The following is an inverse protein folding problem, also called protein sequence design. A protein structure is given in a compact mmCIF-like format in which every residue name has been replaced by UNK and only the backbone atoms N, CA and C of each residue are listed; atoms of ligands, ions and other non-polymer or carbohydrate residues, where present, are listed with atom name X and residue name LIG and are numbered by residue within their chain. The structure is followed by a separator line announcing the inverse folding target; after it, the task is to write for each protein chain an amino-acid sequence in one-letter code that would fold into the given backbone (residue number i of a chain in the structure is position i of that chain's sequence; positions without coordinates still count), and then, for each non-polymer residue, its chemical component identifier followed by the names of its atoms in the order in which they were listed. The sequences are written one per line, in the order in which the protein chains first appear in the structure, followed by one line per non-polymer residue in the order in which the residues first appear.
data_IF_005002583956
#
_entry.id   IF_005002583956
#
_cell.length_a   1.000
_cell.length_b   1.000
_cell.length_c   1.000
_cell.angle_alpha   90.00
_cell.angle_beta   90.00
_cell.angle_gamma   90.00
#
_symmetry.space_group_name_H-M   'P 1'
#
loop_
_entity.id
_entity.type
_entity.pdbx_description
1 polymer ?
#
# COMPACT_ATOMS: atom_id res chain seq x y z
N UNK A 1 18.41 23.81 -4.02
CA UNK A 1 18.70 22.57 -4.09
C UNK A 1 17.85 21.64 -3.46
N UNK A 2 16.63 21.10 -3.59
CA UNK A 2 16.41 20.27 -2.66
C UNK A 2 16.30 18.88 -2.79
N UNK A 3 16.78 17.99 -2.19
CA UNK A 3 16.90 16.40 -1.92
C UNK A 3 16.13 15.98 -1.69
N UNK A 4 15.41 15.41 -3.05
CA UNK A 4 14.67 14.17 -2.99
C UNK A 4 14.78 13.12 -1.94
N UNK A 5 14.25 13.12 -0.30
CA UNK A 5 14.44 12.20 0.00
C UNK A 5 14.00 10.99 -0.21
N UNK A 6 14.05 9.72 -1.86
CA UNK A 6 13.81 8.93 -1.81
C UNK A 6 13.65 7.53 -0.85
N UNK A 7 12.28 6.94 -0.51
CA UNK A 7 12.87 6.21 0.64
C UNK A 7 13.69 5.16 -0.18
N UNK A 8 14.70 4.56 0.63
CA UNK A 8 15.56 3.34 0.07
C UNK A 8 14.83 2.08 -0.45
N UNK A 9 15.25 1.76 -1.31
CA UNK A 9 14.80 0.65 -2.33
C UNK A 9 14.78 -0.92 -0.58
N UNK A 10 13.80 -1.36 -0.60
CA UNK A 10 13.97 -2.32 0.29
C UNK A 10 14.36 -3.45 -0.38
N UNK A 11 15.60 -3.77 -0.43
CA UNK A 11 16.01 -5.33 -0.70
C UNK A 11 16.25 -6.15 0.62
N UNK A 12 15.05 -6.84 0.65
CA UNK A 12 15.33 -8.49 1.05
C UNK A 12 15.38 -9.47 -0.03
N UNK A 13 16.60 -9.99 0.11
CA UNK A 13 16.26 -11.60 -0.43
C UNK A 13 15.49 -12.53 -0.61
N UNK A 14 14.17 -12.19 -1.22
CA UNK A 14 13.33 -13.15 -1.22
C UNK A 14 13.94 -14.74 -1.99
N UNK A 15 13.01 -15.08 -0.13
CA UNK A 15 13.43 -17.01 -0.55
C UNK A 15 12.54 -17.35 -1.02
N UNK A 16 11.42 -16.58 -0.73
CA UNK A 16 10.24 -17.23 -1.09
C UNK A 16 9.01 -16.33 -2.19
N UNK A 17 9.04 -16.46 -3.42
CA UNK A 17 8.25 -14.97 -4.18
C UNK A 17 6.97 -14.79 -3.62
N UNK A 18 6.55 -15.37 -2.97
CA UNK A 18 4.08 -15.45 -2.59
C UNK A 18 4.82 -14.71 -1.41
N UNK A 19 5.44 -15.36 0.09
CA UNK A 19 5.46 -14.81 1.28
C UNK A 19 7.17 -15.01 2.08
N UNK A 20 7.55 -14.00 2.45
CA UNK A 20 8.95 -13.90 3.41
C UNK A 20 8.48 -13.76 4.57
N UNK A 21 8.48 -14.63 5.56
CA UNK A 21 8.14 -14.67 6.82
C UNK A 21 9.01 -13.40 7.37
N UNK A 22 10.21 -12.94 7.42
CA UNK A 22 10.91 -11.89 7.92
C UNK A 22 10.90 -11.16 7.70
N UNK A 23 11.48 -10.53 6.19
CA UNK A 23 10.42 -9.82 5.08
C UNK A 23 9.07 -9.11 5.99
N UNK A 24 8.16 -10.01 6.06
CA UNK A 24 7.02 -9.16 6.50
C UNK A 24 6.96 -9.04 7.51
N UNK A 25 7.69 -9.15 8.66
CA UNK A 25 8.22 -8.39 10.00
C UNK A 25 8.96 -7.41 10.06
N UNK A 26 9.81 -7.03 9.25
CA UNK A 26 10.34 -5.74 8.81
C UNK A 26 9.29 -4.84 8.34
N UNK A 27 8.90 -5.10 7.37
CA UNK A 27 7.70 -3.91 6.76
C UNK A 27 6.73 -3.63 7.88
N UNK A 28 6.55 -4.61 8.76
CA UNK A 28 5.32 -4.26 9.55
C UNK A 28 5.86 -3.37 10.45
N UNK A 29 7.22 -2.88 10.40
CA UNK A 29 7.50 -1.70 11.21
C UNK A 29 7.52 -0.91 10.60
N UNK A 30 7.71 -0.75 9.31
CA UNK A 30 7.63 0.49 8.60
C UNK A 30 6.28 0.98 8.61
N UNK A 31 5.48 0.14 8.07
CA UNK A 31 3.78 0.19 8.41
C UNK A 31 3.33 1.05 9.15
N UNK A 32 3.66 1.14 10.50
CA UNK A 32 3.73 0.90 11.45
C UNK A 32 3.99 2.94 11.68
N UNK A 33 5.29 3.29 11.31
CA UNK A 33 6.01 4.18 11.46
C UNK A 33 5.33 5.49 10.09
N UNK A 34 5.32 4.78 8.94
CA UNK A 34 4.58 5.80 7.76
C UNK A 34 3.18 5.77 7.73
N UNK A 35 2.07 5.13 8.76
CA UNK A 35 0.89 5.16 8.73
C UNK A 35 0.04 4.82 7.59
N UNK A 36 0.94 3.15 7.25
CA UNK A 36 0.43 2.72 6.21
C UNK A 36 -1.17 1.79 6.50
N UNK A 37 -2.31 2.44 5.92
CA UNK A 37 -3.38 1.77 5.85
C UNK A 37 -3.42 0.57 5.16
N UNK A 38 -4.85 -0.01 5.12
CA UNK A 38 -5.17 -1.56 4.29
C UNK A 38 -6.71 -1.26 4.32
N UNK A 39 -7.11 -1.73 3.11
CA UNK A 39 -8.34 -2.16 2.66
C UNK A 39 -8.55 -3.29 2.13
N UNK A 40 -9.28 -4.38 2.33
CA UNK A 40 -9.69 -5.33 1.15
C UNK A 40 -10.81 -5.11 0.62
N UNK A 41 -10.80 -5.04 -0.93
CA UNK A 41 -11.90 -5.04 -1.72
C UNK A 41 -12.15 -6.61 -2.81
N UNK A 42 -12.99 -6.79 -2.80
CA UNK A 42 -13.07 -8.09 -3.18
C UNK A 42 -12.22 -8.89 -2.99
N UNK A 43 -11.56 -9.27 -4.11
CA UNK A 43 -9.72 -10.28 -3.86
C UNK A 43 -8.82 -9.35 -4.21
N UNK A 44 -8.66 -8.49 -4.02
CA UNK A 44 -7.63 -7.06 -3.98
C UNK A 44 -7.33 -6.75 -2.53
N UNK A 45 -6.18 -6.40 -2.48
CA UNK A 45 -5.95 -5.89 -1.06
C UNK A 45 -5.30 -4.54 -1.46
N UNK A 46 -5.61 -3.55 -1.05
CA UNK A 46 -4.72 -1.87 -1.23
C UNK A 46 -4.19 -1.98 0.04
N UNK A 47 -3.20 -1.20 -0.24
CA UNK A 47 -2.10 -0.55 0.89
C UNK A 47 -1.90 0.87 0.42
N UNK A 48 -2.32 1.60 1.34
CA UNK A 48 -2.43 3.16 0.94
C UNK A 48 -1.81 4.12 2.45
N UNK A 49 -0.85 4.80 2.02
CA UNK A 49 -0.59 6.04 2.88
C UNK A 49 -0.71 7.77 2.21
N UNK A 50 -0.55 8.28 2.99
CA UNK A 50 0.10 9.98 2.42
C UNK A 50 0.92 9.97 1.92
N UNK A 51 1.45 11.17 0.78
CA UNK A 51 2.56 11.27 0.22
C UNK A 51 2.97 12.30 0.00
N UNK A 52 4.33 12.69 0.67
CA UNK A 52 4.42 14.73 0.58
C UNK A 52 4.52 14.96 -0.33
N UNK A 53 5.05 14.98 -2.11
CA UNK A 53 5.54 14.90 -2.67
C UNK A 53 4.66 16.88 -3.35
N UNK A 54 4.99 17.33 -3.10
CA UNK A 54 5.10 18.65 -4.01
C UNK A 54 4.87 20.05 -3.07
N UNK A 55 5.06 21.31 -2.74
CA UNK A 55 3.80 22.57 -2.33
C UNK A 55 2.33 22.21 -2.79
N UNK A 56 1.95 21.30 -1.82
CA UNK A 56 0.09 22.15 -1.81
C UNK A 56 -0.41 19.98 -2.11
N UNK A 57 0.50 19.71 -2.82
CA UNK A 57 0.04 17.73 -2.97
C UNK A 57 -0.76 17.70 -1.49
N UNK A 58 -1.81 17.21 -2.02
CA UNK A 58 -2.76 16.14 -0.89
C UNK A 58 -2.96 15.13 -1.60
N UNK A 59 -2.19 14.05 -1.89
CA UNK A 59 -1.85 12.94 -2.43
C UNK A 59 -1.77 11.82 -1.56
N UNK A 60 -2.39 10.68 -1.71
CA UNK A 60 -2.20 9.34 -0.86
C UNK A 60 -1.44 8.43 -2.31
N UNK A 61 -0.23 7.89 -1.89
CA UNK A 61 0.13 6.80 -2.66
C UNK A 61 -1.02 5.41 -2.02
N UNK A 62 -1.29 4.33 -3.60
CA UNK A 62 -1.95 3.54 -3.52
C UNK A 62 -1.43 1.94 -4.15
N UNK A 63 -1.31 1.48 -3.24
CA UNK A 63 -0.79 -0.17 -4.23
C UNK A 63 -1.50 -0.95 -3.52
N UNK A 64 -1.89 -1.90 -4.72
CA UNK A 64 -2.87 -3.09 -4.76
C UNK A 64 -2.37 -3.90 -5.29
N UNK A 65 -2.99 -5.35 -4.46
CA UNK A 65 -2.54 -6.62 -4.74
C UNK A 65 -3.58 -7.35 -5.48
N UNK A 66 -4.01 -8.09 -6.43
CA UNK A 66 -4.92 -8.85 -7.02
C UNK A 66 -4.42 -10.18 -6.79
N UNK A 67 -5.95 -10.62 -6.58
CA UNK A 67 -5.53 -12.54 -6.81
C UNK A 67 -6.62 -12.86 -7.83
N UNK A 68 -5.70 -13.72 -8.61
CA UNK A 68 -7.08 -14.09 -9.55
C UNK A 68 -8.63 -15.26 -9.27
N UNK A 69 -9.37 -15.00 -10.30
CA UNK A 69 -10.71 -15.63 -9.94
C UNK A 69 -10.40 -17.18 -9.67
N UNK A 70 -9.98 -18.09 -10.27
CA UNK A 70 -8.88 -19.32 -10.13
C UNK A 70 -8.17 -19.64 -8.67
N UNK A 71 -7.71 -18.67 -8.11
CA UNK A 71 -6.55 -18.63 -7.29
C UNK A 71 -7.93 -18.27 -5.56
N UNK A 72 -7.05 -18.85 -4.65
CA UNK A 72 -7.63 -19.20 -3.19
C UNK A 72 -6.92 -17.94 -2.71
N UNK A 73 -7.91 -16.71 -2.40
CA UNK A 73 -7.53 -15.94 -1.81
C UNK A 73 -6.79 -15.41 -0.27
N UNK A 74 -5.78 -15.37 -0.56
CA UNK A 74 -5.05 -15.01 0.93
C UNK A 74 -5.17 -13.64 1.21
N UNK A 75 -5.27 -13.22 2.46
CA UNK A 75 -5.86 -11.82 3.08
C UNK A 75 -3.89 -11.59 2.96
N UNK A 76 -3.50 -12.50 4.13
CA UNK A 76 -1.77 -12.33 4.38
C UNK A 76 -0.83 -11.87 3.13
N UNK A 77 -1.29 -12.84 2.29
CA UNK A 77 -0.34 -12.76 0.99
C UNK A 77 -0.76 -11.44 0.43
N UNK A 78 -2.22 -11.36 0.32
CA UNK A 78 -2.45 -9.66 -0.41
C UNK A 78 -1.80 -8.52 0.22
N UNK A 79 -1.43 -8.47 1.83
CA UNK A 79 -1.33 -7.71 2.29
C UNK A 79 0.25 -7.59 2.25
N UNK A 80 1.64 -8.83 2.00
CA UNK A 80 2.54 -8.67 1.56
C UNK A 80 2.81 -7.80 0.67
N UNK A 81 2.15 -8.44 -0.73
CA UNK A 81 2.22 -8.27 -2.03
C UNK A 81 2.24 -6.32 -1.95
N UNK A 82 1.00 -6.52 -1.34
CA UNK A 82 0.63 -4.28 -1.72
C UNK A 82 1.69 -4.07 -1.25
N UNK A 83 2.62 -4.61 0.28
CA UNK A 83 3.66 -3.24 0.60
C UNK A 83 4.62 -3.29 -0.13
N UNK A 84 4.83 -4.64 -0.54
CA UNK A 84 6.14 -4.81 -1.64
C UNK A 84 6.02 -3.89 -2.88
N UNK A 85 4.73 -3.78 -3.11
CA UNK A 85 4.75 -3.15 -4.26
C UNK A 85 4.67 -1.77 -3.89
N UNK A 86 4.33 -0.74 -2.51
CA UNK A 86 4.20 0.13 -1.89
C UNK A 86 5.91 0.08 -2.03
N UNK A 87 6.46 -0.03 -1.17
CA UNK A 87 7.97 0.22 -1.00
C UNK A 87 9.07 -0.06 -2.36
N UNK A 88 8.74 -0.84 -3.39
CA UNK A 88 9.06 -1.04 -4.67
C UNK A 88 8.61 0.35 -5.42
N UNK A 89 8.01 1.26 -4.90
CA UNK A 89 7.39 2.37 -5.49
C UNK A 89 6.61 2.10 -7.02
N UNK A 90 5.68 1.19 -6.76
CA UNK A 90 4.60 0.65 -7.68
C UNK A 90 3.21 0.91 -7.25
N UNK A 91 3.18 1.97 -7.00
CA UNK A 91 2.30 2.92 -6.14
C UNK A 91 1.36 3.42 -7.31
N UNK A 92 0.32 3.53 -7.66
CA UNK A 92 -0.67 5.15 -8.18
C UNK A 92 -0.50 6.11 -7.36
N UNK A 93 -0.89 7.98 -7.38
CA UNK A 93 -1.16 8.90 -6.05
C UNK A 93 -2.57 8.96 -6.68
N UNK A 94 -3.43 9.40 -5.60
CA UNK A 94 -5.12 9.70 -5.45
C UNK A 94 -4.72 11.06 -4.87
N UNK A 95 -5.55 12.20 -4.95
CA UNK A 95 -5.34 13.29 -4.67
C UNK A 95 -6.63 13.49 -3.37
N UNK A 96 -6.34 12.17 -2.91
CA UNK A 96 -7.19 12.14 -1.28
C UNK A 96 -7.07 11.64 -0.04
N UNK A 97 -5.85 12.77 -0.01
CA UNK A 97 -5.13 13.05 1.54
C UNK A 97 -6.64 13.75 2.18
N UNK A 98 -7.45 14.44 2.13
CA UNK A 98 -8.15 15.19 2.72
C UNK A 98 -8.99 14.03 3.53
N UNK A 99 -9.47 13.24 2.68
CA UNK A 99 -10.71 12.12 3.54
C UNK A 99 -9.53 11.38 4.44
N UNK A 100 -8.11 11.18 3.87
CA UNK A 100 -7.12 10.37 4.42
C UNK A 100 -7.49 10.89 6.21
N UNK A 101 -7.54 12.36 6.71
CA UNK A 101 -7.51 13.06 7.50
C UNK A 101 -8.99 13.23 8.63
N UNK A 102 -9.18 13.37 7.67
CA UNK A 102 -10.76 14.15 8.27
C UNK A 102 -12.27 12.95 8.13
N UNK A 103 -11.57 11.86 6.97
CA UNK A 103 -12.94 10.81 6.57
C UNK A 103 -12.46 9.50 6.35
N UNK A 104 -12.08 9.00 7.16
CA UNK A 104 -11.24 7.76 6.73
C UNK A 104 -12.17 6.34 6.69
N UNK A 105 -12.83 6.36 7.23
CA UNK A 105 -14.43 5.29 7.01
C UNK A 105 -14.85 5.78 5.29
N UNK A 106 -14.88 7.07 4.74
CA UNK A 106 -15.59 6.94 3.64
C UNK A 106 -14.53 6.60 2.27
N UNK A 107 -13.05 6.96 3.11
CA UNK A 107 -12.24 6.73 2.32
C UNK A 107 -11.78 5.27 1.90
N UNK A 108 -12.19 4.48 2.97
CA UNK A 108 -11.72 3.05 3.18
C UNK A 108 -13.41 2.66 2.12
N UNK A 109 -14.34 3.43 1.96
CA UNK A 109 -15.35 2.53 1.41
C UNK A 109 -15.48 2.85 -0.17
N UNK A 110 -14.49 3.98 -0.67
CA UNK A 110 -14.30 4.79 -1.67
C UNK A 110 -13.70 3.97 -2.64
N UNK A 111 -12.57 3.82 -1.65
CA UNK A 111 -11.15 2.39 -2.12
C UNK A 111 -12.08 0.71 -2.19
N UNK A 112 -12.94 0.47 -1.86
CA UNK A 112 -13.37 -0.22 -2.15
C UNK A 112 -14.11 -0.35 -3.21
N UNK A 113 -14.71 0.33 -3.44
CA UNK A 113 -15.45 0.71 -4.76
C UNK A 113 -14.72 0.48 -5.49
N UNK A 114 -13.43 1.83 -5.70
CA UNK A 114 -12.89 1.41 -6.55
C UNK A 114 -11.67 0.41 -7.16
N UNK A 115 -12.14 -0.78 -6.40
CA UNK A 115 -10.64 -1.68 -6.47
C UNK A 115 -11.72 -3.08 -6.16
N UNK A 116 -12.66 -2.68 -6.07
CA UNK A 116 -14.07 -4.43 -6.06
C UNK A 116 -13.95 -4.86 -7.54
N UNK A 117 -13.48 -5.64 -7.73
CA UNK A 117 -12.85 -6.46 -9.52
C UNK A 117 -13.00 -7.78 -9.29
#
# INVERSE_FOLDING_TARGET
MFRVNKPKPYKVPVTNPNFDKQAYKDIKVLVKEEDVRFVVAGRAVVAYTKTTVGIGGRMIAVAVAYCAPEDDFKKKIGKYQALLKMYDGKFIQLPLAYEFDEAPFDLEDLLKAMFDL
#
